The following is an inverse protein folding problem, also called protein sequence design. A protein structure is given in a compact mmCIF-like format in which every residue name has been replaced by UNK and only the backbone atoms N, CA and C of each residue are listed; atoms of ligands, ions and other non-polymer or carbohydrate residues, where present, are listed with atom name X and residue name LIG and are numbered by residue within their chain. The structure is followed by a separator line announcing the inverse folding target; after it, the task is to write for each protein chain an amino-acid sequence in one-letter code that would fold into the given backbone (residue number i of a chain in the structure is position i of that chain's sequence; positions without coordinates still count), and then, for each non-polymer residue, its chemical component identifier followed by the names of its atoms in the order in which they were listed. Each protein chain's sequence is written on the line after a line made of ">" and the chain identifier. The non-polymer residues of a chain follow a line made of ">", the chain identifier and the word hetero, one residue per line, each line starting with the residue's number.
data_IF_091976264480
#
_entry.id   IF_091976264480
#
_cell.length_a   1.000
_cell.length_b   1.000
_cell.length_c   1.000
_cell.angle_alpha   90.00
_cell.angle_beta   90.00
_cell.angle_gamma   90.00
#
_symmetry.space_group_name_H-M   'P 1'
#
loop_
_entity.id
_entity.type
_entity.pdbx_description
1 polymer ?
#
# COMPACT_ATOMS: atom_id res chain seq x y z
N UNK A 1 -5.83 -3.67 18.97
CA UNK A 1 -5.77 -2.10 18.64
C UNK A 1 -6.26 -2.00 16.96
N UNK A 2 -6.66 -1.17 16.61
CA UNK A 2 -7.15 -0.92 15.49
C UNK A 2 -6.74 -0.45 14.58
N UNK A 3 -6.17 -0.61 13.76
CA UNK A 3 -5.27 0.61 12.62
C UNK A 3 -5.90 0.53 11.36
N UNK A 4 -6.58 1.66 10.87
CA UNK A 4 -7.24 1.64 9.28
C UNK A 4 -6.57 3.22 8.77
N UNK A 5 -6.17 3.28 7.72
CA UNK A 5 -6.08 4.21 6.78
C UNK A 5 -7.12 4.17 5.63
N UNK A 6 -8.40 3.53 5.60
CA UNK A 6 -9.83 3.43 5.27
C UNK A 6 -9.87 5.47 4.63
N UNK A 7 -10.16 6.22 5.71
CA UNK A 7 -10.69 7.08 5.97
C UNK A 7 -9.55 8.06 4.95
N UNK A 8 -8.55 7.32 4.58
CA UNK A 8 -7.20 8.44 3.57
C UNK A 8 -7.84 8.27 2.25
N UNK A 9 -8.61 7.19 2.00
CA UNK A 9 -9.41 6.51 0.37
C UNK A 9 -9.96 7.66 -0.15
N UNK A 10 -10.51 8.63 0.09
CA UNK A 10 -11.22 9.74 -0.62
C UNK A 10 -9.69 10.63 -1.00
N UNK A 11 -8.79 11.03 0.00
CA UNK A 11 -8.12 11.78 -0.68
C UNK A 11 -7.56 10.92 -1.83
N UNK A 12 -6.88 9.33 -1.93
CA UNK A 12 -6.33 8.75 -2.36
C UNK A 12 -6.83 8.42 -3.98
N UNK A 13 -8.28 8.56 -3.89
CA UNK A 13 -9.28 8.79 -5.18
C UNK A 13 -8.87 10.36 -5.69
N UNK A 14 -9.00 11.27 -5.41
CA UNK A 14 -8.70 13.00 -5.21
C UNK A 14 -7.78 12.46 -6.04
N UNK A 15 -6.05 12.14 -5.60
CA UNK A 15 -4.98 12.39 -6.28
C UNK A 15 -4.84 11.51 -7.48
N UNK A 16 -5.50 10.17 -7.44
CA UNK A 16 -5.91 9.15 -8.86
C UNK A 16 -6.27 9.94 -9.87
N UNK A 17 -7.44 10.58 -9.51
CA UNK A 17 -8.49 11.78 -10.89
C UNK A 17 -7.19 12.56 -10.58
N UNK A 18 -6.84 13.47 -10.19
CA UNK A 18 -5.84 14.47 -10.29
C UNK A 18 -4.93 14.43 -11.24
N UNK A 19 -3.82 13.59 -10.90
CA UNK A 19 -3.15 12.84 -11.61
C UNK A 19 -3.19 11.71 -13.29
N UNK A 20 -4.35 11.20 -13.24
CA UNK A 20 -5.16 11.31 -14.67
C UNK A 20 -5.64 12.86 -15.69
N UNK A 21 -6.30 13.61 -14.61
CA UNK A 21 -6.34 15.09 -15.70
C UNK A 21 -5.13 15.40 -15.95
N UNK A 22 -3.97 15.36 -15.19
CA UNK A 22 -2.70 16.09 -15.64
C UNK A 22 -2.30 15.50 -16.85
N UNK A 23 -2.16 14.29 -16.85
CA UNK A 23 -1.78 13.39 -18.18
C UNK A 23 -2.50 13.84 -19.21
N UNK A 24 -4.06 13.85 -18.83
CA UNK A 24 -4.97 14.57 -20.69
C UNK A 24 -4.20 15.64 -20.65
N UNK A 25 -4.52 16.80 -19.67
CA UNK A 25 -4.05 18.20 -20.05
C UNK A 25 -2.71 18.25 -20.88
N UNK A 26 -1.65 17.21 -20.22
CA UNK A 26 0.19 17.44 -20.90
C UNK A 26 -0.14 16.59 -22.09
N UNK A 27 -1.24 16.40 -22.41
CA UNK A 27 -1.41 15.05 -23.78
C UNK A 27 -1.76 16.41 -24.61
N UNK A 28 -2.74 17.05 -24.35
CA UNK A 28 -3.56 18.41 -24.49
C UNK A 28 -2.61 19.27 -25.49
N UNK A 29 -2.13 19.84 -24.17
CA UNK A 29 -0.74 20.37 -23.73
C UNK A 29 0.63 20.69 -25.33
N UNK A 30 0.93 19.40 -25.03
CA UNK A 30 1.79 19.04 -26.12
C UNK A 30 1.27 19.14 -27.77
N UNK A 31 0.08 18.52 -27.76
CA UNK A 31 -0.61 18.45 -29.01
C UNK A 31 -0.59 19.83 -29.39
N UNK A 32 -1.17 20.65 -28.68
CA UNK A 32 -1.46 22.38 -28.77
C UNK A 32 -0.18 22.85 -29.43
N UNK A 33 0.92 22.67 -28.55
CA UNK A 33 2.36 23.06 -28.66
C UNK A 33 2.82 22.53 -30.21
N UNK A 34 2.72 21.22 -30.55
CA UNK A 34 2.94 20.53 -31.55
C UNK A 34 1.98 20.75 -32.75
N UNK A 35 1.30 20.97 -33.09
CA UNK A 35 0.07 21.32 -34.20
C UNK A 35 0.08 22.87 -34.26
N UNK A 36 -0.12 23.68 -33.36
CA UNK A 36 -0.32 25.46 -33.46
C UNK A 36 0.46 26.33 -32.88
N UNK A 37 0.56 26.18 -31.78
CA UNK A 37 1.77 27.40 -31.45
C UNK A 37 3.62 27.32 -31.25
N UNK A 38 4.15 26.15 -31.57
CA UNK A 38 5.44 25.62 -31.13
C UNK A 38 6.26 26.56 -30.34
N UNK A 39 5.42 26.87 -29.43
CA UNK A 39 6.30 28.03 -28.42
C UNK A 39 7.39 27.42 -27.57
N UNK A 40 7.55 25.81 -27.27
CA UNK A 40 7.92 25.32 -26.24
C UNK A 40 9.24 24.55 -27.31
N UNK A 41 8.97 24.08 -28.04
CA UNK A 41 9.76 23.32 -29.01
C UNK A 41 10.21 21.73 -28.76
N UNK A 42 10.89 21.16 -28.24
CA UNK A 42 11.20 20.08 -27.69
C UNK A 42 10.92 19.58 -26.49
N UNK A 43 11.25 20.67 -25.60
CA UNK A 43 11.13 20.66 -24.24
C UNK A 43 9.40 20.24 -23.62
N UNK A 44 8.50 20.59 -24.71
CA UNK A 44 7.43 19.96 -24.64
C UNK A 44 7.02 18.65 -24.26
N UNK A 45 7.87 17.86 -24.78
CA UNK A 45 7.79 16.17 -24.44
C UNK A 45 7.49 16.40 -22.61
N UNK A 46 8.22 17.07 -21.83
CA UNK A 46 7.87 17.05 -20.67
C UNK A 46 6.35 16.95 -19.72
N UNK A 47 5.57 17.50 -20.55
CA UNK A 47 4.17 17.90 -20.47
C UNK A 47 3.41 16.19 -20.78
N UNK A 48 4.13 15.48 -21.23
CA UNK A 48 3.94 13.93 -21.59
C UNK A 48 4.73 12.90 -20.34
N UNK A 49 6.21 13.34 -20.21
CA UNK A 49 6.94 12.78 -19.14
C UNK A 49 6.90 12.79 -18.06
N UNK A 50 6.82 13.84 -17.26
CA UNK A 50 6.30 14.38 -16.07
C UNK A 50 4.89 13.16 -15.41
N UNK A 51 3.85 14.18 -16.18
CA UNK A 51 2.61 13.45 -15.31
C UNK A 51 2.37 11.88 -15.64
N UNK A 52 3.33 11.26 -16.27
CA UNK A 52 3.07 9.49 -16.54
C UNK A 52 3.96 9.12 -15.29
N UNK A 53 5.09 9.64 -15.26
CA UNK A 53 6.52 9.10 -14.67
C UNK A 53 5.18 9.28 -12.80
N UNK A 54 4.71 10.52 -12.98
CA UNK A 54 4.15 10.60 -11.88
C UNK A 54 3.25 9.30 -11.33
N UNK A 55 2.22 9.05 -12.11
CA UNK A 55 1.28 8.32 -12.10
C UNK A 55 1.58 6.78 -12.23
N UNK A 56 2.69 6.84 -12.85
CA UNK A 56 3.64 5.39 -12.67
C UNK A 56 3.91 5.16 -10.99
N UNK A 57 5.02 6.47 -10.47
CA UNK A 57 5.17 6.30 -8.56
C UNK A 57 3.88 6.05 -8.10
N UNK A 58 2.80 6.90 -8.55
CA UNK A 58 1.86 6.57 -7.44
C UNK A 58 1.27 4.75 -7.41
N UNK A 59 1.22 4.47 -8.77
CA UNK A 59 0.89 2.80 -8.52
C UNK A 59 1.81 1.83 -8.27
N UNK A 60 3.07 2.12 -8.39
CA UNK A 60 4.39 1.41 -7.76
C UNK A 60 4.67 1.65 -6.44
N UNK A 61 3.91 2.29 -5.54
CA UNK A 61 3.84 2.28 -4.11
C UNK A 61 3.20 1.51 -3.49
N UNK A 62 2.37 0.55 -4.74
CA UNK A 62 1.43 -0.37 -3.87
C UNK A 62 0.49 -0.10 -3.71
N UNK A 63 -0.65 -1.33 -3.22
CA UNK A 63 -2.07 -0.73 -1.94
C UNK A 63 -1.81 -0.18 -1.38
N UNK A 64 -2.79 1.15 -1.48
CA UNK A 64 -3.19 2.24 -1.00
C UNK A 64 -3.80 2.11 0.71
N UNK A 65 -4.64 1.07 0.29
CA UNK A 65 -5.82 0.95 1.66
C UNK A 65 -5.23 -0.71 2.32
N UNK A 66 -4.79 -0.44 3.64
CA UNK A 66 -4.49 -1.27 4.63
C UNK A 66 -5.08 -0.71 5.77
N UNK A 67 -5.71 -2.09 6.42
CA UNK A 67 -6.64 -1.98 7.59
C UNK A 67 -6.36 -3.18 8.72
N UNK A 68 -5.98 -3.35 9.96
CA UNK A 68 -5.54 -4.13 10.79
C UNK A 68 -6.38 -4.42 12.23
N UNK A 69 -6.70 -5.45 12.24
CA UNK A 69 -7.59 -5.71 13.30
C UNK A 69 -6.91 -6.56 14.42
N UNK A 70 -6.88 -5.78 15.73
CA UNK A 70 -6.38 -7.51 16.57
C UNK A 70 -7.37 -7.04 18.06
N UNK A 71 -8.06 -6.55 17.81
CA UNK A 71 -9.14 -6.70 19.23
C UNK A 71 -10.22 -7.36 19.68
N UNK A 72 -9.71 -8.60 18.57
CA UNK A 72 -10.82 -9.74 18.68
C UNK A 72 -9.38 -11.13 19.45
N UNK A 73 -10.02 -12.25 19.30
CA UNK A 73 -9.26 -13.46 19.20
C UNK A 73 -8.65 -13.58 17.90
N UNK A 74 -8.95 -13.52 16.83
CA UNK A 74 -8.42 -13.29 15.72
C UNK A 74 -7.30 -11.84 15.31
N UNK A 75 -6.47 -12.13 14.60
CA UNK A 75 -5.88 -10.89 13.78
C UNK A 75 -6.41 -10.58 12.62
N UNK A 76 -7.06 -9.67 11.69
CA UNK A 76 -7.45 -9.31 10.58
C UNK A 76 -6.68 -8.36 9.97
N UNK A 77 -6.07 -8.80 8.76
CA UNK A 77 -5.63 -8.07 7.71
C UNK A 77 -6.54 -7.57 6.35
N UNK A 78 -6.87 -6.93 5.85
CA UNK A 78 -7.17 -6.18 5.05
C UNK A 78 -6.22 -4.93 4.31
N UNK A 79 -5.53 -5.72 2.75
CA UNK A 79 -4.89 -4.94 2.23
C UNK A 79 -5.84 -4.72 0.25
N UNK A 80 -6.43 -3.23 -0.30
CA UNK A 80 -6.92 -3.31 -1.57
C UNK A 80 -6.55 -2.04 -2.02
N UNK A 81 -6.53 -1.99 -3.21
CA UNK A 81 -6.46 -0.79 -3.92
C UNK A 81 -7.69 -0.05 -3.98
N UNK A 82 -7.86 0.99 -4.05
CA UNK A 82 -9.34 1.98 -4.33
C UNK A 82 -9.49 1.80 -5.45
N UNK A 83 -8.57 1.31 -6.50
CA UNK A 83 -9.46 0.89 -7.76
C UNK A 83 -9.78 -0.71 -7.88
N UNK A 84 -10.89 -1.25 -7.48
CA UNK A 84 -11.65 -2.31 -7.12
C UNK A 84 -11.08 -3.04 -8.24
N UNK A 85 -10.67 -2.77 -9.20
CA UNK A 85 -10.82 -3.57 -10.52
C UNK A 85 -9.11 -4.37 -10.87
N UNK A 86 -8.18 -3.38 -10.12
CA UNK A 86 -6.48 -3.43 -10.89
C UNK A 86 -6.18 -4.60 -10.29
N UNK A 87 -6.35 -4.97 -8.61
CA UNK A 87 -6.12 -5.90 -7.94
C UNK A 87 -7.16 -6.68 -7.34
N UNK A 88 -7.03 -8.27 -6.82
CA UNK A 88 -7.73 -8.85 -6.15
C UNK A 88 -7.41 -8.34 -3.89
N UNK A 89 -8.69 -8.20 -3.91
CA UNK A 89 -8.31 -7.41 -2.41
C UNK A 89 -7.85 -8.91 -1.66
N UNK A 90 -6.69 -8.39 -0.70
CA UNK A 90 -6.22 -9.31 0.19
C UNK A 90 -7.30 -9.32 1.77
N UNK A 91 -7.99 -10.58 2.09
CA UNK A 91 -8.17 -10.59 3.19
C UNK A 91 -7.48 -11.70 3.56
N UNK A 92 -7.25 -11.72 4.92
CA UNK A 92 -6.81 -12.96 5.76
C UNK A 92 -7.14 -12.35 7.21
N UNK A 93 -7.83 -13.70 7.88
CA UNK A 93 -8.12 -13.87 8.98
C UNK A 93 -7.47 -15.13 9.75
N UNK A 94 -6.31 -14.47 11.06
CA UNK A 94 -6.26 -15.89 11.24
C UNK A 94 -6.38 -15.93 13.32
N UNK A 95 -6.07 -16.49 13.81
CA UNK A 95 -5.96 -16.86 15.67
C UNK A 95 -4.58 -16.10 15.71
N UNK A 96 -4.94 -15.43 16.76
CA UNK A 96 -3.29 -15.05 17.27
C UNK A 96 -2.30 -15.73 17.66
N UNK A 97 -2.56 -17.01 18.17
CA UNK A 97 -1.59 -17.95 18.73
C UNK A 97 -1.11 -18.40 17.15
N UNK A 98 -1.32 -18.02 16.09
CA UNK A 98 -0.56 -18.63 15.00
C UNK A 98 0.35 -17.57 14.45
N UNK A 99 0.71 -16.38 15.14
CA UNK A 99 1.65 -15.68 14.32
C UNK A 99 3.03 -16.18 14.92
N UNK A 100 3.70 -16.68 14.16
CA UNK A 100 5.12 -17.27 14.85
C UNK A 100 5.93 -15.51 14.63
N UNK A 101 6.44 -15.24 13.89
CA UNK A 101 7.15 -13.77 13.18
C UNK A 101 6.38 -12.86 12.74
N UNK A 102 7.01 -11.69 12.57
CA UNK A 102 7.02 -10.33 11.55
C UNK A 102 8.01 -9.84 10.56
N UNK A 103 8.18 -9.10 9.45
CA UNK A 103 9.37 -8.57 9.31
C UNK A 103 8.62 -6.94 8.57
N UNK A 104 8.99 -6.13 8.83
CA UNK A 104 9.06 -4.71 8.13
C UNK A 104 10.09 -4.52 7.33
N UNK A 105 9.86 -4.81 5.92
CA UNK A 105 10.75 -4.54 4.81
C UNK A 105 10.54 -2.59 3.92
N UNK A 106 11.23 -2.07 4.59
CA UNK A 106 11.18 -0.65 3.94
C UNK A 106 12.50 -0.51 2.80
N UNK A 107 11.96 0.00 1.34
CA UNK A 107 13.33 0.32 0.59
C UNK A 107 12.45 1.82 -0.24
N UNK A 108 13.64 2.61 -0.03
CA UNK A 108 12.60 3.98 -0.22
C UNK A 108 11.05 4.02 -0.19
N UNK A 109 10.27 4.17 -0.76
CA UNK A 109 9.43 4.53 -0.54
C UNK A 109 8.21 3.10 -0.58
N UNK A 110 8.60 2.19 -0.73
CA UNK A 110 7.81 0.87 -0.38
C UNK A 110 8.28 0.24 0.44
N UNK A 111 7.33 -0.26 1.50
CA UNK A 111 7.39 -0.42 2.59
C UNK A 111 5.72 -1.80 2.21
N UNK A 112 6.84 -2.56 2.91
CA UNK A 112 5.82 -4.38 2.86
C UNK A 112 6.60 -5.11 4.24
N UNK A 113 5.03 -5.56 5.05
CA UNK A 113 4.94 -6.38 6.24
C UNK A 113 4.89 -7.99 5.53
N UNK A 114 5.76 -8.72 6.27
CA UNK A 114 5.56 -9.74 5.95
C UNK A 114 5.43 -10.54 7.59
N UNK A 115 4.43 -11.52 7.47
CA UNK A 115 3.98 -12.34 8.74
C UNK A 115 4.34 -13.64 8.58
N UNK A 116 5.03 -14.37 9.13
CA UNK A 116 4.83 -15.78 9.44
C UNK A 116 3.94 -16.28 10.03
N UNK A 117 3.05 -17.25 10.00
CA UNK A 117 2.09 -18.12 10.37
C UNK A 117 2.23 -19.04 10.77
N UNK A 118 1.44 -20.29 11.38
CA UNK A 118 2.00 -21.70 11.70
C UNK A 118 0.59 -21.91 10.76
N UNK A 119 1.09 -23.26 10.11
CA UNK A 119 0.22 -23.74 9.02
C UNK A 119 -0.22 -25.61 9.31
N UNK A 120 -1.09 -25.79 9.58
CA UNK A 120 -1.25 -27.12 10.03
C UNK A 120 -0.61 -28.37 8.59
N UNK A 121 -0.45 -27.82 7.03
CA UNK A 121 0.00 -28.40 6.22
C UNK A 121 1.28 -28.41 5.51
N UNK A 122 1.89 -27.25 6.06
CA UNK A 122 3.27 -27.19 5.71
C UNK A 122 4.11 -26.43 6.95
N UNK A 123 4.08 -26.86 7.93
CA UNK A 123 5.02 -25.91 8.97
C UNK A 123 4.73 -24.51 9.07
N UNK A 124 4.50 -23.81 8.30
CA UNK A 124 4.71 -22.42 8.28
C UNK A 124 4.31 -21.62 7.12
N UNK A 125 3.25 -20.39 7.03
CA UNK A 125 3.01 -19.86 5.81
C UNK A 125 2.84 -18.45 5.73
N UNK A 126 4.08 -17.71 4.68
CA UNK A 126 4.52 -16.32 4.99
C UNK A 126 2.64 -15.41 3.68
N UNK A 127 2.44 -14.73 4.63
CA UNK A 127 1.43 -13.56 4.28
C UNK A 127 2.22 -12.76 4.60
N UNK A 128 1.94 -11.59 2.48
CA UNK A 128 2.40 -10.57 2.44
C UNK A 128 1.87 -9.20 2.31
N UNK A 129 1.61 -7.80 2.55
CA UNK A 129 1.20 -7.05 2.85
C UNK A 129 2.07 -5.73 2.18
N UNK A 130 1.02 -4.45 1.63
CA UNK A 130 1.77 -3.33 1.47
C UNK A 130 1.22 -2.34 2.56
N UNK A 131 2.30 -1.86 3.16
CA UNK A 131 1.90 -0.51 3.87
C UNK A 131 2.68 0.29 3.67
N UNK A 132 2.88 0.52 2.60
CA UNK A 132 3.42 1.75 1.96
C UNK A 132 2.61 3.26 2.44
N UNK A 133 1.59 3.20 2.24
CA UNK A 133 0.81 4.31 2.59
C UNK A 133 0.47 4.76 4.14
N UNK A 134 0.86 4.01 5.31
CA UNK A 134 0.83 3.95 6.39
C UNK A 134 2.12 4.72 6.41
N UNK A 135 1.83 6.09 7.41
CA UNK A 135 2.72 6.88 8.09
C UNK A 135 3.70 6.41 9.35
N UNK A 136 4.50 7.10 9.45
CA UNK A 136 5.91 6.41 10.28
C UNK A 136 5.24 6.03 11.71
N UNK A 137 4.03 6.40 12.11
CA UNK A 137 3.73 6.69 13.59
C UNK A 137 2.69 5.21 13.16
N UNK A 138 1.91 5.51 12.44
CA UNK A 138 0.88 3.97 11.93
C UNK A 138 2.09 2.78 12.15
N UNK A 139 3.08 2.74 10.87
CA UNK A 139 3.81 1.43 11.16
C UNK A 139 4.65 1.14 12.96
N UNK A 140 4.60 1.89 13.14
CA UNK A 140 5.57 1.92 14.45
C UNK A 140 4.18 1.12 15.47
N UNK A 141 3.20 1.53 15.49
CA UNK A 141 2.08 1.31 16.76
C UNK A 141 1.92 -0.16 15.96
N UNK A 142 1.80 -0.42 14.45
CA UNK A 142 1.75 -2.33 14.16
C UNK A 142 2.84 -2.61 14.27
N UNK A 143 4.16 -2.23 14.36
CA UNK A 143 5.32 -3.10 15.35
C UNK A 143 4.62 -3.27 16.65
N UNK A 144 4.38 -2.50 17.44
CA UNK A 144 4.01 -2.59 19.11
C UNK A 144 3.41 -3.87 19.02
N UNK A 145 2.07 -3.86 18.35
CA UNK A 145 1.10 -4.29 18.20
C UNK A 145 1.38 -5.92 17.99
N UNK A 146 1.97 -6.04 17.30
CA UNK A 146 2.61 -7.43 16.06
C UNK A 146 3.79 -7.95 17.64
N UNK A 147 4.41 -7.36 17.81
CA UNK A 147 5.42 -7.54 19.06
C UNK A 147 5.01 -8.17 19.92
N UNK A 148 3.76 -7.00 20.37
CA UNK A 148 3.06 -8.01 21.79
C UNK A 148 2.69 -9.24 21.85
N UNK A 149 1.88 -9.82 20.35
CA UNK A 149 1.49 -10.50 20.41
C UNK A 149 2.30 -12.13 20.07
N UNK A 150 3.83 -11.66 19.66
CA UNK A 150 4.51 -12.63 19.39
C UNK A 150 5.45 -13.10 19.99
N UNK A 151 5.14 -11.87 21.76
CA UNK A 151 6.12 -12.15 22.68
C UNK A 151 5.08 -13.19 23.76
N UNK A 152 3.45 -13.09 23.85
CA UNK A 152 2.92 -13.65 24.29
C UNK A 152 3.10 -15.15 23.63
N UNK A 153 2.95 -14.99 22.22
CA UNK A 153 3.23 -16.72 21.92
C UNK A 153 4.84 -17.36 22.20
N UNK A 154 5.14 -16.81 22.41
CA UNK A 154 6.81 -17.39 22.35
C UNK A 154 6.94 -17.86 23.97
N UNK A 155 6.31 -16.97 25.13
CA UNK A 155 6.33 -17.24 26.84
C UNK A 155 5.41 -18.00 26.33
N UNK A 156 4.56 -18.83 25.47
CA UNK A 156 2.88 -20.01 26.01
C UNK A 156 3.99 -21.62 25.65
N UNK A 157 5.40 -20.99 24.49
CA UNK A 157 5.90 -22.50 24.05
C UNK A 157 6.71 -22.75 24.67
N UNK A 158 7.69 -21.79 25.17
CA UNK A 158 8.57 -22.53 26.29
C UNK A 158 7.91 -22.82 27.96
#
# INVERSE_FOLDING_TARGET
>A
MRLSNRNKASVYNFVHTLLLMLVIFGIAAFLLNEYRFHAVGKESYIFLVVPIIMLVIFHLNGRQIFEYDSDGEALNFKNRNIIPFMDKPLHDEFPKYKLISYEVVSFFFVKRLYLTISSKNSGSTILKYEISYLSQKEVNDLKLSLNKVVKTNKEKND
#
